data_IF_414420416693
#
_entry.id   IF_414420416693
#
_cell.length_a   1.000
_cell.length_b   1.000
_cell.length_c   1.000
_cell.angle_alpha   90.00
_cell.angle_beta   90.00
_cell.angle_gamma   90.00
#
_symmetry.space_group_name_H-M   'P 1'
#
loop_
_entity.id
_entity.type
_entity.pdbx_description
1 polymer ?
#
# COMPACT_ATOMS: atom_id res chain seq x y z
N UNK A 1 -10.61 -26.73 -13.78
CA UNK A 1 -11.51 -27.31 -12.22
C UNK A 1 -10.03 -27.92 -11.56
N UNK A 2 -9.67 -27.36 -10.41
CA UNK A 2 -8.31 -27.98 -10.05
C UNK A 2 -8.52 -28.34 -8.75
N UNK A 3 -8.16 -29.19 -8.14
CA UNK A 3 -8.52 -30.09 -6.67
C UNK A 3 -8.00 -28.60 -5.71
N UNK A 4 -8.36 -29.16 -4.39
CA UNK A 4 -8.28 -28.11 -3.25
C UNK A 4 -6.30 -28.03 -3.24
N UNK A 5 -5.52 -28.88 -3.28
CA UNK A 5 -4.22 -28.91 -3.73
C UNK A 5 -3.77 -28.55 -4.26
N UNK A 6 -4.08 -28.41 -5.62
CA UNK A 6 -3.36 -27.67 -6.45
C UNK A 6 -3.48 -26.74 -6.67
N UNK A 7 -4.87 -26.21 -6.29
CA UNK A 7 -5.15 -24.55 -5.55
C UNK A 7 -4.29 -24.11 -4.38
N UNK A 8 -4.03 -24.85 -3.68
CA UNK A 8 -3.01 -24.82 -2.16
C UNK A 8 -1.82 -24.68 -2.95
N UNK A 9 -1.36 -25.59 -3.91
CA UNK A 9 -0.06 -25.10 -4.23
C UNK A 9 0.35 -23.94 -4.77
N UNK A 10 -0.62 -23.33 -5.98
CA UNK A 10 -0.66 -22.22 -6.46
C UNK A 10 -1.16 -21.16 -5.78
N UNK A 11 -1.21 -20.76 -4.39
CA UNK A 11 -1.66 -19.80 -3.66
C UNK A 11 -0.27 -19.25 -3.22
N UNK A 12 -0.18 -18.29 -4.02
CA UNK A 12 1.16 -17.48 -3.71
C UNK A 12 0.26 -16.16 -2.85
N UNK A 13 0.88 -16.54 -1.65
CA UNK A 13 0.07 -15.33 -0.68
C UNK A 13 0.91 -13.91 -1.20
N UNK A 14 0.19 -13.36 -1.63
CA UNK A 14 0.68 -11.67 -2.37
C UNK A 14 1.36 -10.74 -1.28
N UNK A 15 2.83 -11.07 -1.57
CA UNK A 15 3.70 -10.56 -0.55
C UNK A 15 4.07 -9.22 -1.08
N UNK A 16 2.48 -7.82 -0.39
CA UNK A 16 2.43 -6.90 -0.82
C UNK A 16 3.52 -6.24 0.70
N UNK A 17 4.25 -5.38 0.45
CA UNK A 17 5.02 -4.76 1.50
C UNK A 17 4.23 -3.89 1.73
N UNK A 18 4.56 -2.71 2.79
CA UNK A 18 4.05 -1.69 3.35
C UNK A 18 4.64 -0.80 3.02
N UNK A 19 3.61 0.83 2.08
CA UNK A 19 4.51 1.76 2.03
C UNK A 19 5.02 2.49 3.07
N UNK A 20 4.92 2.24 4.24
CA UNK A 20 5.71 2.85 5.45
C UNK A 20 6.92 2.01 5.59
N UNK A 21 7.56 1.04 4.58
CA UNK A 21 8.95 0.99 4.92
C UNK A 21 10.08 1.38 3.81
N UNK A 22 9.33 2.29 2.89
CA UNK A 22 10.00 3.10 2.08
C UNK A 22 10.70 4.21 2.75
N UNK A 23 11.72 4.70 2.89
CA UNK A 23 12.24 5.82 3.51
C UNK A 23 11.58 7.30 2.48
N UNK A 24 11.79 6.77 1.37
CA UNK A 24 11.66 7.82 0.14
C UNK A 24 10.54 7.69 -0.30
N UNK A 25 9.37 8.37 -1.03
CA UNK A 25 8.10 8.13 -1.85
C UNK A 25 8.56 9.15 -2.89
N UNK A 26 8.56 9.01 -4.20
CA UNK A 26 7.98 10.33 -5.14
C UNK A 26 6.51 10.29 -5.07
N UNK A 27 6.03 11.40 -4.93
CA UNK A 27 4.50 11.82 -5.22
C UNK A 27 3.58 11.01 -6.65
N UNK A 28 5.04 11.43 -7.32
CA UNK A 28 4.38 11.10 -8.62
C UNK A 28 4.40 9.23 -9.31
N UNK A 29 4.62 8.35 -8.09
CA UNK A 29 4.63 7.23 -8.83
C UNK A 29 3.14 6.42 -8.98
N UNK A 30 3.29 5.75 -9.98
CA UNK A 30 1.52 5.38 -10.18
C UNK A 30 1.02 4.15 -9.33
N UNK A 31 -0.01 4.67 -8.94
CA UNK A 31 -0.73 3.90 -8.24
C UNK A 31 -1.46 2.53 -8.80
N UNK A 32 -1.49 1.28 -8.79
CA UNK A 32 -2.06 0.49 -9.66
C UNK A 32 -3.51 -0.10 -8.40
N UNK A 33 -4.45 -0.82 -8.94
CA UNK A 33 -5.79 -1.52 -7.70
C UNK A 33 -5.08 -2.74 -8.39
N UNK A 34 -4.61 -3.96 -7.57
CA UNK A 34 -4.80 -5.05 -7.44
C UNK A 34 -6.39 -5.54 -6.30
N UNK A 35 -6.79 -6.50 -6.59
CA UNK A 35 -7.76 -7.33 -6.17
C UNK A 35 -7.49 -8.21 -5.60
N UNK A 36 -7.80 -8.45 -4.40
CA UNK A 36 -7.06 -9.81 -3.36
C UNK A 36 -8.68 -10.34 -2.62
N UNK A 37 -8.69 -11.54 -3.12
CA UNK A 37 -9.73 -12.81 -2.79
C UNK A 37 -9.57 -12.84 -1.36
N UNK A 38 -9.97 -12.41 -0.19
CA UNK A 38 -10.21 -13.06 0.82
C UNK A 38 -10.51 -14.53 1.03
N UNK A 39 -10.28 -15.27 2.00
CA UNK A 39 -10.90 -16.80 2.24
C UNK A 39 -12.74 -16.81 2.21
N UNK A 40 -12.72 -15.85 2.57
CA UNK A 40 -14.55 -15.73 2.51
C UNK A 40 -15.45 -15.51 1.42
N UNK A 41 -14.65 -15.32 0.47
CA UNK A 41 -14.67 -14.92 -1.20
C UNK A 41 -15.14 -13.32 -1.22
N UNK A 42 -14.61 -12.68 -0.16
CA UNK A 42 -15.11 -11.16 -0.10
C UNK A 42 -13.39 -10.77 -1.04
N UNK A 43 -14.32 -10.41 -2.84
CA UNK A 43 -13.38 -8.90 -3.40
C UNK A 43 -12.80 -7.98 -2.22
N UNK A 44 -11.42 -7.95 -2.57
CA UNK A 44 -11.32 -6.30 -2.27
C UNK A 44 -10.24 -5.89 -3.17
N UNK A 45 -10.03 -4.48 -3.12
CA UNK A 45 -9.24 -3.83 -3.98
C UNK A 45 -8.25 -3.15 -2.53
N UNK A 46 -6.71 -3.59 -3.18
CA UNK A 46 -6.28 -2.16 -2.27
C UNK A 46 -5.32 -1.95 -3.46
N UNK A 47 -4.92 -0.93 -3.68
CA UNK A 47 -3.86 0.44 -4.21
C UNK A 47 -2.62 -0.08 -3.90
N UNK A 48 -1.77 -0.43 -4.54
CA UNK A 48 0.01 -0.34 -5.04
C UNK A 48 0.32 0.41 -5.71
N UNK A 49 1.57 0.84 -4.97
CA UNK A 49 2.98 1.08 -5.96
C UNK A 49 3.78 0.01 -5.54
N UNK A 50 4.43 0.46 -7.29
CA UNK A 50 5.14 -0.48 -8.04
C UNK A 50 6.58 0.22 -7.61
N UNK A 51 7.63 -0.04 -6.80
CA UNK A 51 8.88 0.17 -6.81
C UNK A 51 9.98 -0.87 -6.68
N UNK A 52 11.17 -0.70 -7.64
CA UNK A 52 11.83 -1.53 -7.68
C UNK A 52 11.78 -3.30 -7.71
N UNK A 53 10.17 -3.20 -8.95
CA UNK A 53 9.77 -4.59 -8.76
C UNK A 53 8.67 -5.08 -7.57
N UNK A 54 8.45 -4.06 -6.46
CA UNK A 54 8.45 -4.64 -5.18
C UNK A 54 6.71 -3.94 -4.84
N UNK A 55 6.13 -4.59 -4.79
CA UNK A 55 4.15 -4.28 -4.66
C UNK A 55 4.25 -3.47 -2.88
N UNK A 56 4.26 -2.16 -3.11
CA UNK A 56 4.00 -1.62 -1.82
C UNK A 56 2.40 -1.03 -1.36
N UNK A 57 1.57 -1.50 -0.79
CA UNK A 57 0.28 -1.24 -0.56
C UNK A 57 0.47 0.06 0.18
N UNK A 58 -0.38 0.92 -0.58
CA UNK A 58 -1.21 2.03 -0.02
C UNK A 58 -2.57 2.08 1.37
N UNK A 59 -2.03 2.18 1.78
CA UNK A 59 -3.14 2.02 3.11
C UNK A 59 -4.25 3.87 2.64
N UNK A 60 -5.60 3.57 2.73
CA UNK A 60 -6.34 4.42 2.41
C UNK A 60 -5.66 6.01 3.41
N UNK A 61 -5.75 5.91 4.63
CA UNK A 61 -5.27 6.81 5.92
C UNK A 61 -4.06 7.48 4.97
N UNK A 62 -2.98 6.58 4.27
CA UNK A 62 -2.15 7.38 3.70
C UNK A 62 -2.50 8.30 2.51
N UNK A 63 -3.26 8.08 1.94
CA UNK A 63 -3.85 8.87 0.62
C UNK A 63 -4.64 9.84 1.28
N UNK A 64 -5.39 9.70 2.17
CA UNK A 64 -6.22 10.60 3.09
C UNK A 64 -5.23 11.95 3.55
N UNK A 65 -4.34 11.28 3.96
CA UNK A 65 -3.31 12.48 4.70
C UNK A 65 -2.51 13.12 3.84
N UNK A 66 -1.95 12.35 2.19
CA UNK A 66 -1.20 12.72 1.01
C UNK A 66 -2.19 14.05 0.35
N UNK A 67 -3.44 13.62 0.16
CA UNK A 67 -4.46 14.63 -0.39
C UNK A 67 -4.25 16.02 0.38
N UNK A 68 -4.87 16.11 1.80
CA UNK A 68 -4.34 17.29 2.37
C UNK A 68 -2.44 17.98 2.47
N UNK A 69 -1.65 16.86 2.41
CA UNK A 69 -0.33 17.88 2.10
C UNK A 69 -0.25 18.18 0.98
N UNK A 70 -0.61 17.79 -0.77
CA UNK A 70 -0.73 18.34 -1.57
C UNK A 70 -1.41 19.76 -1.92
N UNK A 71 -2.37 19.69 -1.33
CA UNK A 71 -3.42 20.61 -1.00
C UNK A 71 -2.90 21.91 -0.41
N UNK A 72 -1.75 22.15 0.57
CA UNK A 72 -1.24 22.45 1.20
C UNK A 72 0.18 23.04 0.59
N UNK A 73 0.88 21.98 0.11
CA UNK A 73 2.31 21.61 -0.80
C UNK A 73 2.01 21.38 -1.58
N UNK A 74 2.05 21.96 -2.91
CA UNK A 74 1.34 21.79 -4.55
C UNK A 74 3.18 21.20 -4.81
N UNK A 75 4.39 22.11 -4.18
CA UNK A 75 5.40 21.76 -4.70
C UNK A 75 5.79 20.28 -3.89
N UNK A 76 5.29 19.40 -3.41
CA UNK A 76 5.92 18.00 -2.65
C UNK A 76 6.27 16.92 -3.74
N UNK A 77 7.13 16.58 -3.49
CA UNK A 77 8.02 16.00 -4.80
C UNK A 77 7.83 14.65 -4.01
N UNK A 78 8.51 14.29 -2.68
CA UNK A 78 8.74 13.27 -2.04
C UNK A 78 8.38 13.36 -0.71
N UNK A 79 7.98 12.39 -0.11
CA UNK A 79 7.37 12.32 1.25
C UNK A 79 7.92 10.81 1.53
N UNK A 80 7.64 10.67 2.94
CA UNK A 80 7.59 9.05 3.75
C UNK A 80 6.87 9.17 4.67
N UNK A 81 6.22 7.75 5.12
CA UNK A 81 5.10 7.19 5.50
C UNK A 81 5.34 6.68 7.38
N UNK A 82 5.39 7.32 8.14
CA UNK A 82 5.63 6.62 9.63
C UNK A 82 4.56 5.72 9.55
N UNK A 83 4.94 4.70 10.24
CA UNK A 83 3.79 3.95 10.67
C UNK A 83 4.23 3.43 12.53
N UNK A 84 3.08 3.92 13.01
CA UNK A 84 3.00 3.96 14.57
C UNK A 84 1.92 3.04 15.21
N UNK A 85 2.57 2.32 16.07
CA UNK A 85 1.17 1.56 17.12
C UNK A 85 1.55 -0.24 16.20
N UNK A 86 0.33 -0.69 16.91
CA UNK A 86 0.43 -2.40 16.93
C UNK A 86 -1.07 -2.56 16.51
N UNK A 87 -1.30 -3.50 15.98
CA UNK A 87 -2.43 -4.23 15.59
C UNK A 87 -3.63 -3.40 15.29
N UNK A 88 -4.91 -2.92 16.23
CA UNK A 88 -6.06 -1.96 15.76
C UNK A 88 -5.60 -0.74 15.88
N UNK A 89 -4.61 -0.30 16.87
CA UNK A 89 -3.97 0.87 17.09
C UNK A 89 -3.02 1.42 16.04
N UNK A 90 -3.10 0.42 14.81
CA UNK A 90 -1.80 1.05 13.46
C UNK A 90 -2.05 2.09 13.32
N UNK A 91 -1.49 3.42 13.73
CA UNK A 91 -2.15 4.50 12.83
C UNK A 91 -0.66 4.84 11.61
N UNK A 92 -0.79 5.99 10.60
CA UNK A 92 -0.11 6.07 9.27
C UNK A 92 0.11 7.43 9.12
N UNK A 93 1.26 8.19 9.19
CA UNK A 93 1.47 9.10 8.79
C UNK A 93 2.10 9.61 7.80
N UNK A 94 1.93 10.69 7.14
CA UNK A 94 2.64 11.29 5.83
C UNK A 94 3.56 12.23 6.34
N UNK A 95 4.96 12.26 6.15
CA UNK A 95 5.90 13.36 6.55
C UNK A 95 6.37 13.61 5.24
N UNK A 96 6.28 15.03 5.27
CA UNK A 96 6.62 15.58 3.60
C UNK A 96 8.42 15.29 3.61
N UNK A 97 9.28 15.01 2.57
CA UNK A 97 10.39 15.35 2.57
C UNK A 97 10.92 16.38 1.47
N UNK A 98 11.21 17.32 1.55
CA UNK A 98 11.51 18.53 1.43
C UNK A 98 12.95 18.03 -0.26
#
# INVERSE_FOLDING_TARGET
MGTLKEEAEAYETPKTRNISELERIPVNLQVEEREFTKEDGTTFTVKVVVLNDEDYRVPVSVLKNLKAMVAEKPELKEFKVSKTGEGLKTEYTVIPLD
#
